data_IF_087863313042
#
_entry.id   IF_087863313042
#
_cell.length_a   1.000
_cell.length_b   1.000
_cell.length_c   1.000
_cell.angle_alpha   90.00
_cell.angle_beta   90.00
_cell.angle_gamma   90.00
#
_symmetry.space_group_name_H-M   'P 1'
#
loop_
_entity.id
_entity.type
_entity.pdbx_description
1 polymer ?
#
# COMPACT_ATOMS: atom_id res chain seq x y z
N UNK A 1 6.11 -9.00 -31.54
CA UNK A 1 4.58 -9.19 -31.75
C UNK A 1 3.94 -8.87 -30.44
N UNK A 2 2.58 -8.02 -30.53
CA UNK A 2 2.27 -7.50 -29.37
C UNK A 2 0.99 -8.42 -29.20
N UNK A 3 0.65 -8.40 -27.86
CA UNK A 3 -1.00 -8.89 -27.65
C UNK A 3 -2.07 -7.72 -27.52
N UNK A 4 -3.31 -8.13 -27.97
CA UNK A 4 -4.07 -6.89 -28.00
C UNK A 4 -5.47 -7.55 -27.37
N UNK A 5 -6.58 -7.44 -26.66
CA UNK A 5 -7.23 -7.71 -26.04
C UNK A 5 -8.38 -7.35 -25.84
N UNK A 6 -9.34 -7.07 -26.79
CA UNK A 6 -10.46 -6.42 -27.78
C UNK A 6 -11.73 -6.99 -27.21
N UNK A 7 -12.00 -8.22 -26.64
CA UNK A 7 -12.89 -8.56 -26.25
C UNK A 7 -12.59 -9.40 -24.90
N UNK A 8 -13.83 -9.58 -24.16
CA UNK A 8 -13.64 -10.06 -22.63
C UNK A 8 -13.13 -11.79 -22.83
N UNK A 9 -11.63 -11.72 -22.35
CA UNK A 9 -11.09 -12.89 -22.41
C UNK A 9 -10.72 -13.52 -20.74
N UNK A 10 -10.88 -14.62 -20.58
CA UNK A 10 -10.54 -15.79 -19.54
C UNK A 10 -9.41 -16.37 -19.59
N UNK A 11 -8.33 -16.46 -19.06
CA UNK A 11 -7.22 -17.64 -19.20
C UNK A 11 -6.79 -18.13 -17.79
N UNK A 12 -6.71 -19.56 -17.89
CA UNK A 12 -6.54 -20.10 -16.76
C UNK A 12 -5.42 -21.09 -16.44
N UNK A 13 -5.09 -21.07 -15.42
CA UNK A 13 -3.62 -22.31 -15.37
C UNK A 13 -2.47 -21.68 -15.83
N UNK A 14 -1.35 -22.25 -16.12
CA UNK A 14 -0.40 -21.21 -16.54
C UNK A 14 0.04 -21.20 -18.28
N UNK A 15 0.22 -19.83 -18.26
CA UNK A 15 0.02 -19.16 -19.59
C UNK A 15 1.45 -18.23 -19.60
N UNK A 16 1.68 -18.05 -20.47
CA UNK A 16 3.28 -17.39 -20.90
C UNK A 16 2.68 -15.71 -21.29
N UNK A 17 3.70 -14.71 -20.42
CA UNK A 17 3.15 -13.42 -21.06
C UNK A 17 4.43 -12.97 -21.41
N UNK A 18 5.32 -13.96 -21.71
CA UNK A 18 6.91 -13.62 -22.47
C UNK A 18 6.23 -13.14 -24.44
N UNK A 19 5.11 -12.23 -24.40
CA UNK A 19 4.47 -11.35 -25.87
C UNK A 19 5.54 -10.04 -25.67
N UNK A 20 5.04 -9.33 -26.69
CA UNK A 20 5.80 -8.06 -26.61
C UNK A 20 4.98 -7.37 -25.99
N UNK A 21 4.25 -5.92 -26.57
CA UNK A 21 3.63 -5.41 -25.89
C UNK A 21 1.84 -5.62 -25.68
N UNK A 22 1.36 -5.35 -24.44
CA UNK A 22 0.14 -6.03 -23.95
C UNK A 22 -0.63 -4.80 -23.93
N UNK A 23 -1.90 -4.68 -24.89
CA UNK A 23 -2.84 -3.85 -24.43
C UNK A 23 -4.51 -4.09 -24.57
N UNK A 24 -5.10 -3.55 -23.08
CA UNK A 24 -6.42 -4.67 -22.93
C UNK A 24 -7.22 -3.00 -23.14
N UNK A 25 -8.22 -3.48 -24.53
CA UNK A 25 -8.90 -2.21 -25.32
C UNK A 25 -10.07 -1.79 -24.35
N UNK A 26 -10.20 -0.70 -24.68
CA UNK A 26 -11.56 -0.40 -23.89
C UNK A 26 -12.75 -0.82 -24.11
N UNK A 27 -13.65 -1.54 -23.35
CA UNK A 27 -15.20 -2.15 -23.11
C UNK A 27 -14.47 -3.62 -23.08
N UNK A 28 -13.13 -3.70 -22.75
CA UNK A 28 -12.73 -5.27 -22.63
C UNK A 28 -11.91 -6.16 -21.30
N UNK A 29 -11.78 -6.94 -20.92
CA UNK A 29 -11.36 -7.04 -19.83
C UNK A 29 -10.31 -8.53 -20.14
N UNK A 30 -9.45 -8.54 -19.57
CA UNK A 30 -8.65 -9.91 -19.31
C UNK A 30 -8.12 -9.98 -18.17
N UNK A 31 -8.81 -11.73 -17.69
CA UNK A 31 -8.63 -12.24 -16.26
C UNK A 31 -7.76 -13.58 -16.73
N UNK A 32 -6.38 -13.44 -15.90
CA UNK A 32 -5.78 -14.37 -15.61
C UNK A 32 -5.92 -15.10 -14.26
N UNK A 33 -5.88 -16.22 -14.10
CA UNK A 33 -6.38 -17.32 -13.04
C UNK A 33 -5.60 -17.96 -12.92
N UNK A 34 -5.16 -18.48 -11.48
CA UNK A 34 -4.06 -19.21 -11.18
C UNK A 34 -2.75 -19.26 -11.52
N UNK A 35 -2.49 -18.52 -12.71
CA UNK A 35 -0.82 -18.26 -13.25
C UNK A 35 0.04 -18.20 -12.13
N UNK A 36 1.00 -18.61 -11.39
CA UNK A 36 1.61 -18.61 -10.84
C UNK A 36 2.86 -17.23 -11.12
N UNK A 37 3.62 -17.50 -12.06
CA UNK A 37 4.27 -16.52 -12.79
C UNK A 37 3.90 -15.87 -13.92
N UNK A 38 3.42 -14.21 -13.83
CA UNK A 38 3.24 -13.63 -15.02
C UNK A 38 4.12 -12.40 -15.39
N UNK A 39 4.99 -13.04 -15.97
CA UNK A 39 5.99 -11.73 -16.92
C UNK A 39 6.00 -11.12 -18.07
N UNK A 40 5.90 -9.96 -17.83
CA UNK A 40 5.34 -9.25 -19.24
C UNK A 40 6.76 -8.63 -19.19
N UNK A 41 7.40 -9.09 -20.77
CA UNK A 41 8.68 -8.13 -21.08
C UNK A 41 8.12 -6.86 -22.46
N UNK A 42 7.19 -6.88 -22.67
CA UNK A 42 6.46 -5.60 -23.54
C UNK A 42 6.20 -4.20 -22.40
N UNK A 43 5.56 -3.35 -23.01
CA UNK A 43 4.72 -2.58 -22.52
C UNK A 43 3.37 -2.72 -21.82
N UNK A 44 2.66 -2.50 -21.03
CA UNK A 44 1.58 -2.97 -20.74
C UNK A 44 1.10 -1.57 -20.65
N UNK A 45 -0.50 -1.35 -21.21
CA UNK A 45 -1.03 -0.57 -21.84
C UNK A 45 -2.76 -1.47 -21.27
N UNK A 46 -3.11 -0.36 -20.20
CA UNK A 46 -5.23 -1.10 -20.44
C UNK A 46 -5.80 0.60 -20.16
N UNK A 47 -6.35 0.52 -21.02
CA UNK A 47 -7.18 1.57 -21.37
C UNK A 47 -8.73 1.86 -20.79
N UNK A 48 -9.09 3.20 -20.57
CA UNK A 48 -10.33 3.50 -19.75
C UNK A 48 -11.36 2.79 -20.61
N UNK A 49 -11.99 2.04 -19.15
CA UNK A 49 -12.70 1.29 -19.06
C UNK A 49 -12.71 0.26 -19.53
N UNK A 50 -11.25 -0.40 -19.60
CA UNK A 50 -10.69 -1.66 -20.00
C UNK A 50 -10.39 -2.29 -18.33
N UNK A 51 -10.25 -3.38 -18.41
CA UNK A 51 -9.88 -4.29 -17.27
C UNK A 51 -8.55 -5.58 -17.33
N UNK A 52 -7.80 -4.99 -16.47
CA UNK A 52 -6.93 -6.83 -16.43
C UNK A 52 -6.84 -6.38 -15.10
N UNK A 53 -6.84 -8.77 -14.76
CA UNK A 53 -7.28 -9.42 -13.69
C UNK A 53 -6.12 -10.19 -13.17
N UNK A 54 -5.16 -10.47 -12.47
CA UNK A 54 -4.39 -11.85 -12.45
C UNK A 54 -4.48 -11.91 -10.97
N UNK A 55 -5.50 -12.99 -11.24
CA UNK A 55 -5.92 -13.45 -9.52
C UNK A 55 -5.61 -14.97 -9.37
N UNK A 56 -5.16 -15.37 -7.80
CA UNK A 56 -4.96 -16.67 -7.35
C UNK A 56 -5.81 -17.21 -6.82
N UNK A 57 -6.91 -18.18 -6.91
CA UNK A 57 -7.92 -18.59 -6.19
C UNK A 57 -7.59 -19.75 -4.97
N UNK A 58 -6.02 -19.91 -5.05
CA UNK A 58 -5.56 -21.40 -4.62
C UNK A 58 -5.05 -20.62 -3.17
N UNK A 59 -5.08 -21.57 -2.18
CA UNK A 59 -4.07 -21.55 -0.87
C UNK A 59 -2.59 -22.16 -1.78
N UNK A 60 -2.19 -22.51 -2.68
CA UNK A 60 -0.80 -23.06 -2.67
C UNK A 60 0.19 -22.27 -3.87
N UNK A 61 -0.66 -21.43 -4.67
CA UNK A 61 -0.01 -20.32 -5.88
C UNK A 61 -0.25 -19.34 -5.12
N UNK A 62 0.62 -18.79 -5.22
CA UNK A 62 1.31 -17.23 -4.65
C UNK A 62 1.40 -16.52 -6.41
N UNK A 63 0.56 -15.44 -6.35
CA UNK A 63 1.12 -14.56 -7.39
C UNK A 63 2.58 -14.12 -7.72
N UNK A 64 3.43 -14.27 -8.49
CA UNK A 64 4.33 -13.88 -9.33
C UNK A 64 4.43 -12.44 -10.45
N UNK A 65 4.18 -11.37 -10.20
CA UNK A 65 3.93 -10.60 -11.38
C UNK A 65 5.03 -9.61 -11.13
N UNK A 66 5.42 -9.29 -12.35
CA UNK A 66 6.52 -8.87 -13.01
C UNK A 66 6.72 -7.87 -14.44
N UNK A 67 7.27 -6.73 -14.01
CA UNK A 67 7.55 -6.34 -15.69
C UNK A 67 9.18 -6.19 -15.59
N UNK A 68 9.95 -6.79 -16.91
CA UNK A 68 11.07 -7.41 -16.77
C UNK A 68 11.68 -6.32 -17.31
N UNK A 69 12.03 -4.69 -18.08
CA UNK A 69 12.26 -4.30 -18.49
C UNK A 69 12.39 -3.03 -18.10
N UNK A 70 13.75 -2.18 -18.00
CA UNK A 70 13.66 -0.61 -17.60
C UNK A 70 13.07 0.12 -18.45
N UNK A 71 13.18 -0.08 -19.92
CA UNK A 71 12.47 0.74 -20.93
C UNK A 71 10.87 0.76 -21.10
N UNK A 72 10.44 -0.41 -20.57
CA UNK A 72 8.77 -0.27 -21.09
C UNK A 72 8.27 0.50 -19.99
N UNK A 73 6.75 0.72 -20.68
CA UNK A 73 6.15 1.83 -20.08
C UNK A 73 4.43 0.78 -19.71
N UNK A 74 4.20 1.63 -18.55
CA UNK A 74 2.95 1.00 -17.38
C UNK A 74 1.85 2.24 -17.96
N UNK A 75 0.83 2.01 -18.07
CA UNK A 75 -0.09 3.30 -18.63
C UNK A 75 -1.26 2.24 -18.22
N UNK A 76 -1.80 3.09 -16.99
CA UNK A 76 -3.60 2.55 -16.45
C UNK A 76 -4.46 3.36 -16.43
N UNK A 77 -5.25 3.67 -17.41
CA UNK A 77 -6.55 4.32 -16.99
C UNK A 77 -8.03 3.91 -17.11
N UNK A 78 -7.72 2.52 -17.01
CA UNK A 78 -9.07 1.37 -16.20
C UNK A 78 -8.64 0.72 -15.12
N UNK A 79 -8.88 -0.27 -15.24
CA UNK A 79 -8.44 -0.66 -13.79
C UNK A 79 -7.47 -2.08 -13.92
N UNK A 80 -6.52 -2.17 -13.09
CA UNK A 80 -5.64 -3.08 -12.59
C UNK A 80 -6.01 -4.00 -11.57
N UNK A 81 -6.01 -5.36 -11.31
CA UNK A 81 -5.65 -6.06 -10.26
C UNK A 81 -5.11 -7.47 -9.71
N UNK A 82 -4.39 -7.38 -8.92
CA UNK A 82 -3.38 -8.27 -8.69
C UNK A 82 -4.06 -9.04 -6.94
N UNK A 83 -4.90 -9.64 -7.33
CA UNK A 83 -5.46 -10.61 -6.26
C UNK A 83 -4.68 -11.80 -5.91
N UNK A 84 -3.87 -11.94 -4.50
CA UNK A 84 -3.08 -13.01 -4.08
C UNK A 84 -4.04 -13.43 -2.81
N UNK A 85 -4.87 -12.79 -1.96
CA UNK A 85 -5.31 -12.65 -1.10
C UNK A 85 -5.67 -14.09 0.01
N UNK A 86 -5.88 -15.52 -1.43
CA UNK A 86 -6.25 -16.61 -0.72
C UNK A 86 -4.69 -17.49 -0.53
N UNK A 87 -3.66 -16.86 -0.91
CA UNK A 87 -2.36 -17.61 -1.02
C UNK A 87 -2.11 -17.66 0.31
N UNK A 88 -1.91 -19.28 0.80
CA UNK A 88 -1.29 -19.17 2.06
C UNK A 88 0.58 -18.67 2.09
N UNK A 89 0.95 -18.59 0.82
CA UNK A 89 2.46 -18.34 0.28
C UNK A 89 3.20 -16.85 0.25
N UNK A 90 4.31 -15.99 -0.16
CA UNK A 90 4.22 -14.94 -0.28
C UNK A 90 4.42 -14.60 -1.78
N UNK A 91 3.06 -13.70 -1.96
CA UNK A 91 3.15 -13.05 -3.09
C UNK A 91 4.37 -11.73 -3.21
N UNK A 92 4.51 -11.62 -4.76
CA UNK A 92 5.35 -10.22 -5.01
C UNK A 92 4.58 -10.18 -6.61
N UNK A 93 5.10 -8.67 -6.41
CA UNK A 93 4.32 -7.60 -7.77
C UNK A 93 5.75 -7.00 -7.31
N UNK A 94 6.33 -6.79 -8.47
CA UNK A 94 7.74 -6.03 -8.91
C UNK A 94 7.16 -5.57 -10.21
N UNK A 95 6.80 -4.30 -9.87
CA UNK A 95 6.70 -3.31 -11.88
C UNK A 95 7.92 -2.98 -12.22
N UNK A 96 8.41 -2.99 -13.34
CA UNK A 96 9.27 -2.06 -13.27
C UNK A 96 9.35 -1.72 -14.94
N UNK A 97 9.50 -0.28 -14.84
CA UNK A 97 9.32 0.64 -16.12
C UNK A 97 10.48 1.69 -16.09
N UNK A 98 10.25 2.25 -17.46
CA UNK A 98 10.84 3.43 -17.62
C UNK A 98 9.52 4.64 -17.31
N UNK A 99 8.33 4.36 -17.27
CA UNK A 99 7.48 5.12 -17.12
C UNK A 99 5.98 4.58 -16.67
N UNK A 100 5.45 5.00 -15.40
CA UNK A 100 4.74 4.48 -14.78
C UNK A 100 3.66 5.69 -15.00
N UNK A 101 2.27 5.19 -15.39
CA UNK A 101 1.24 6.24 -15.02
C UNK A 101 -0.20 5.78 -15.01
N UNK A 102 -0.40 6.22 -13.95
CA UNK A 102 -1.76 5.46 -13.17
C UNK A 102 -3.33 6.93 -13.18
N UNK A 103 -3.86 6.73 -14.29
CA UNK A 103 -5.08 7.48 -13.80
C UNK A 103 -6.51 6.98 -13.45
N UNK A 104 -6.65 5.48 -13.58
CA UNK A 104 -7.87 4.67 -13.01
C UNK A 104 -7.19 4.45 -11.98
N UNK A 105 -7.80 2.79 -11.72
CA UNK A 105 -7.99 2.43 -10.28
C UNK A 105 -6.73 1.18 -10.42
N UNK A 106 -6.39 1.62 -9.42
CA UNK A 106 -4.87 0.00 -9.34
C UNK A 106 -4.99 -0.70 -7.73
N UNK A 107 -5.15 -2.20 -7.97
CA UNK A 107 -5.20 -3.25 -6.59
C UNK A 107 -4.41 -3.72 -6.52
N UNK A 108 -3.70 -4.32 -5.60
CA UNK A 108 -2.47 -5.24 -5.54
C UNK A 108 -2.85 -5.88 -4.08
N UNK A 109 -3.50 -6.78 -3.85
CA UNK A 109 -3.65 -7.73 -2.38
C UNK A 109 -3.02 -8.50 -2.50
N UNK A 110 -2.63 -9.19 -1.22
CA UNK A 110 -2.27 -10.19 -0.99
C UNK A 110 -2.97 -10.81 0.95
N UNK A 111 -2.25 -12.34 0.59
CA UNK A 111 -2.23 -12.91 2.29
C UNK A 111 -1.91 -11.92 3.64
N UNK A 112 -0.63 -11.55 3.32
CA UNK A 112 0.08 -11.12 4.39
C UNK A 112 0.46 -12.40 5.55
N UNK A 113 0.40 -13.44 5.31
CA UNK A 113 0.57 -14.66 6.01
C UNK A 113 2.06 -14.97 6.09
N UNK A 114 2.51 -15.08 4.58
CA UNK A 114 3.87 -14.60 4.42
C UNK A 114 4.06 -12.97 4.12
N UNK A 115 5.65 -12.49 4.37
CA UNK A 115 5.37 -11.45 3.98
C UNK A 115 5.65 -10.85 2.28
N UNK A 116 4.66 -10.57 1.81
CA UNK A 116 4.74 -10.07 0.24
C UNK A 116 5.30 -8.62 0.21
N UNK A 117 5.71 -8.74 -1.13
CA UNK A 117 6.80 -7.18 -1.65
C UNK A 117 6.00 -7.01 -2.43
N UNK A 118 5.15 -5.51 -2.88
CA UNK A 118 4.32 -5.07 -3.74
C UNK A 118 5.31 -3.50 -4.24
N UNK A 119 5.78 -3.56 -5.32
CA UNK A 119 6.66 -2.75 -5.74
C UNK A 119 6.35 -2.00 -7.28
N UNK A 120 6.24 -0.75 -7.56
CA UNK A 120 5.73 -0.02 -8.65
C UNK A 120 6.78 0.84 -9.11
N UNK A 121 7.71 0.48 -9.98
CA UNK A 121 9.20 1.02 -10.09
C UNK A 121 9.62 1.95 -11.06
N UNK A 122 9.55 2.90 -11.48
CA UNK A 122 9.78 3.61 -12.19
C UNK A 122 10.17 5.15 -12.83
N UNK A 123 11.08 5.37 -13.63
CA UNK A 123 12.07 6.66 -13.57
C UNK A 123 10.99 7.89 -13.71
N UNK A 124 10.12 8.06 -14.31
CA UNK A 124 8.79 8.43 -14.49
C UNK A 124 8.15 8.29 -13.93
N UNK A 125 6.85 8.80 -12.81
CA UNK A 125 6.39 7.49 -11.91
C UNK A 125 4.80 9.08 -11.46
N UNK A 126 3.63 9.06 -12.17
CA UNK A 126 2.70 9.47 -11.99
C UNK A 126 1.30 8.98 -11.59
N UNK A 127 0.88 9.36 -10.58
CA UNK A 127 -0.24 8.47 -10.07
C UNK A 127 -1.58 9.85 -9.82
N UNK A 128 -2.27 9.96 -10.84
CA UNK A 128 -3.85 10.76 -10.66
C UNK A 128 -4.93 10.22 -9.93
N UNK A 129 -5.08 8.65 -10.23
CA UNK A 129 -5.92 7.83 -10.13
C UNK A 129 -6.21 7.29 -8.34
N UNK A 130 -6.31 6.04 -8.36
CA UNK A 130 -6.41 5.18 -6.85
C UNK A 130 -5.73 4.02 -7.01
N UNK A 131 -4.54 3.97 -6.57
CA UNK A 131 -4.23 3.08 -5.79
C UNK A 131 -4.21 2.10 -4.17
N UNK A 132 -4.61 1.29 -4.34
CA UNK A 132 -4.92 -0.13 -3.20
C UNK A 132 -3.61 -0.79 -2.97
N UNK A 133 -2.97 -1.17 -2.04
CA UNK A 133 -2.36 -1.92 -1.46
C UNK A 133 -2.57 -2.56 -0.46
N UNK A 134 -2.76 -3.88 -0.08
CA UNK A 134 -3.44 -4.48 1.00
C UNK A 134 -2.77 -5.48 1.32
N UNK A 135 -3.19 -6.26 2.45
CA UNK A 135 -3.19 -7.77 3.11
C UNK A 135 -4.38 -7.85 3.82
N UNK A 136 -4.48 -9.34 3.76
CA UNK A 136 -5.65 -9.79 4.80
C UNK A 136 -5.67 -9.47 6.26
N UNK A 137 -3.62 -9.76 6.28
CA UNK A 137 -3.27 -9.47 7.76
C UNK A 137 -1.67 -8.92 7.94
N UNK A 138 -1.47 -7.96 8.62
CA UNK A 138 -0.24 -7.22 8.62
C UNK A 138 1.03 -8.35 8.57
N UNK A 139 1.83 -7.82 7.90
CA UNK A 139 3.27 -8.44 7.42
C UNK A 139 4.24 -7.45 7.52
N UNK A 140 5.41 -7.60 7.64
CA UNK A 140 6.88 -7.12 7.37
C UNK A 140 7.09 -7.28 6.10
N UNK A 141 5.84 -7.26 5.11
CA UNK A 141 5.82 -7.19 3.87
C UNK A 141 6.00 -5.31 3.39
N UNK A 142 6.64 -4.73 2.15
CA UNK A 142 7.00 -3.59 1.87
C UNK A 142 5.96 -2.85 0.92
N UNK A 143 5.17 -2.04 0.80
CA UNK A 143 5.61 -1.56 -0.72
C UNK A 143 6.45 -0.41 -0.56
N UNK A 144 6.87 -0.49 -1.83
CA UNK A 144 7.62 0.60 -2.55
C UNK A 144 7.53 1.10 -3.98
N UNK A 145 7.65 2.68 -3.95
CA UNK A 145 6.72 3.59 -5.00
C UNK A 145 7.85 4.30 -5.58
N UNK A 146 8.45 3.89 -7.03
CA UNK A 146 9.71 4.65 -7.84
C UNK A 146 10.65 4.09 -7.54
N UNK A 147 11.70 4.39 -8.27
CA UNK A 147 13.02 4.28 -8.15
C UNK A 147 14.04 4.99 -6.88
N UNK A 148 14.42 4.01 -6.37
CA UNK A 148 15.21 4.57 -5.17
C UNK A 148 15.85 5.92 -5.68
N UNK A 149 15.71 6.86 -4.78
CA UNK A 149 16.68 7.97 -4.72
C UNK A 149 16.05 8.99 -6.22
N UNK A 150 15.29 8.40 -7.08
CA UNK A 150 14.09 9.30 -7.35
C UNK A 150 13.27 10.13 -6.67
N UNK A 151 11.99 9.90 -7.53
CA UNK A 151 10.66 10.96 -7.38
C UNK A 151 9.78 10.59 -7.92
N UNK A 152 8.73 10.70 -6.96
CA UNK A 152 7.41 9.77 -7.22
C UNK A 152 6.35 11.37 -7.57
N UNK A 153 4.92 11.50 -8.47
CA UNK A 153 4.51 12.47 -8.41
C UNK A 153 2.79 11.87 -8.27
N UNK A 154 2.50 11.90 -6.77
CA UNK A 154 1.12 11.56 -6.45
C UNK A 154 0.44 13.13 -5.98
N UNK A 155 -0.85 12.90 -7.27
CA UNK A 155 -2.14 13.55 -7.08
C UNK A 155 -2.92 13.04 -6.95
N UNK A 156 -3.29 11.53 -7.03
CA UNK A 156 -4.40 11.13 -6.60
C UNK A 156 -4.48 10.16 -5.13
N UNK A 157 -4.73 9.30 -4.84
CA UNK A 157 -5.22 8.80 -3.96
C UNK A 157 -4.57 6.98 -3.84
N UNK A 158 -3.78 6.71 -2.72
CA UNK A 158 -2.68 5.71 -2.44
C UNK A 158 -3.41 5.47 -1.01
N UNK A 159 -3.94 3.89 -0.64
CA UNK A 159 -4.48 3.45 0.28
C UNK A 159 -4.06 2.22 0.68
N UNK A 160 -3.45 1.91 1.51
CA UNK A 160 -2.57 0.86 2.87
C UNK A 160 -3.39 0.32 3.74
N UNK A 161 -3.76 -1.09 3.46
CA UNK A 161 -4.10 -1.74 4.62
C UNK A 161 -3.65 -3.45 5.39
N UNK A 162 -3.18 -2.80 6.08
CA UNK A 162 -2.63 -3.62 6.54
C UNK A 162 -1.06 -4.12 6.00
N UNK A 163 -0.48 -2.83 6.04
CA UNK A 163 0.77 -2.43 4.92
C UNK A 163 2.04 -1.83 5.36
N UNK A 164 3.09 -1.74 4.63
CA UNK A 164 4.21 -0.82 5.44
C UNK A 164 4.05 -0.29 3.86
N UNK A 165 4.01 1.34 3.80
CA UNK A 165 4.89 1.91 2.64
C UNK A 165 6.27 2.37 3.51
N UNK A 166 7.38 1.92 2.50
CA UNK A 166 8.02 2.44 3.08
C UNK A 166 9.12 3.62 1.85
N UNK A 167 9.35 4.65 2.15
CA UNK A 167 9.29 6.13 1.42
C UNK A 167 11.07 5.75 0.93
N UNK A 168 11.22 5.62 -0.28
CA UNK A 168 12.98 5.80 -0.82
C UNK A 168 12.72 7.04 -1.80
N UNK A 169 11.68 7.83 -2.44
CA UNK A 169 11.47 8.61 -3.22
C UNK A 169 11.33 9.97 -2.92
N UNK A 170 11.70 10.96 -3.64
CA UNK A 170 10.97 12.65 -3.64
C UNK A 170 9.52 12.16 -4.16
N UNK A 171 8.71 12.97 -3.16
CA UNK A 171 7.01 13.18 -3.41
C UNK A 171 6.82 13.99 -3.48
N UNK A 172 6.63 14.48 -4.83
CA UNK A 172 5.74 15.89 -5.17
C UNK A 172 3.89 15.21 -5.46
N UNK A 173 3.26 16.48 -5.28
CA UNK A 173 2.14 16.12 -5.66
C UNK A 173 1.15 16.79 -4.34
N UNK A 174 -0.27 16.71 -4.68
CA UNK A 174 -1.21 17.42 -3.49
C UNK A 174 -2.07 16.08 -3.23
N UNK A 175 -1.68 14.89 -3.61
CA UNK A 175 -2.78 13.94 -3.23
C UNK A 175 -2.46 13.65 -2.15
N UNK A 176 -2.76 12.04 -1.65
CA UNK A 176 -3.31 11.29 -0.47
C UNK A 176 -2.27 9.89 -0.29
N UNK A 177 -1.97 9.88 0.69
CA UNK A 177 -1.27 8.54 0.77
C UNK A 177 -2.14 7.92 2.35
N UNK A 178 -3.09 7.14 2.56
CA UNK A 178 -3.92 7.15 3.61
C UNK A 178 -3.52 5.35 3.95
N UNK A 179 -3.58 5.40 5.71
CA UNK A 179 -2.79 4.61 5.91
C UNK A 179 -4.04 3.69 7.07
N UNK A 180 -4.85 2.80 6.35
CA UNK A 180 -5.93 1.62 7.45
C UNK A 180 -5.54 0.47 7.72
N UNK A 181 -5.96 -0.05 8.34
CA UNK A 181 -6.12 -1.26 9.06
C UNK A 181 -4.56 -1.77 9.57
N UNK A 182 -4.20 -0.79 10.67
CA UNK A 182 -3.17 -1.19 11.20
C UNK A 182 -1.80 -1.35 10.22
N UNK A 183 -1.46 -0.03 9.42
CA UNK A 183 -0.80 0.20 8.28
C UNK A 183 -0.14 1.39 9.10
N UNK A 184 1.26 0.98 7.89
CA UNK A 184 2.32 2.15 8.61
C UNK A 184 2.83 3.35 7.15
N UNK A 185 2.81 4.61 7.09
CA UNK A 185 3.59 5.45 6.15
C UNK A 185 5.05 5.75 7.15
N UNK A 186 5.89 4.22 6.62
CA UNK A 186 7.15 5.01 6.75
C UNK A 186 8.10 5.99 5.92
N UNK A 187 8.10 7.32 6.26
CA UNK A 187 9.64 8.07 5.91
C UNK A 187 10.18 7.79 6.40
N UNK A 188 11.20 6.72 5.95
CA UNK A 188 12.82 6.32 5.89
C UNK A 188 13.57 7.25 5.91
N UNK A 189 13.47 8.58 4.10
CA UNK A 189 14.47 8.89 4.23
C UNK A 189 13.99 10.64 4.46
N UNK A 190 14.41 10.83 5.23
CA UNK A 190 13.23 12.70 5.25
C UNK A 190 14.35 13.61 4.61
N UNK A 191 15.97 13.29 4.37
CA UNK A 191 16.54 14.25 3.09
C UNK A 191 15.63 14.19 2.11
N UNK A 192 14.69 13.20 1.68
CA UNK A 192 14.21 13.48 0.31
C UNK A 192 13.06 14.20 0.24
N UNK A 193 13.17 15.30 -0.79
CA UNK A 193 11.94 15.99 -0.34
C UNK A 193 10.38 15.63 -0.19
N UNK A 194 9.56 16.20 0.41
CA UNK A 194 8.11 15.23 0.16
C UNK A 194 7.49 16.68 0.23
N UNK A 195 6.67 17.43 -0.70
CA UNK A 195 5.73 18.45 -1.21
C UNK A 195 5.26 18.74 0.10
N UNK A 196 4.99 20.30 -0.01
CA UNK A 196 4.03 20.39 1.48
C UNK A 196 2.88 20.27 1.09
N UNK A 197 2.54 19.93 -0.13
CA UNK A 197 1.15 19.89 -0.79
C UNK A 197 0.61 18.53 -0.50
N UNK A 198 1.36 17.60 -0.36
CA UNK A 198 1.28 15.75 0.23
C UNK A 198 1.05 16.50 1.38
N UNK A 199 -0.26 14.92 1.44
CA UNK A 199 -1.32 14.64 2.67
C UNK A 199 -0.82 13.29 2.97
N UNK A 200 -1.15 12.80 4.08
CA UNK A 200 -1.27 12.05 4.87
C UNK A 200 -2.33 11.71 5.70
N UNK A 201 -2.72 10.32 5.83
CA UNK A 201 -3.83 10.19 6.34
C UNK A 201 -4.23 8.73 7.20
N UNK A 202 -4.43 8.85 8.49
CA UNK A 202 -4.70 7.92 9.52
C UNK A 202 -5.70 7.29 9.94
N UNK A 203 -6.26 6.69 9.00
CA UNK A 203 -7.94 6.52 8.52
C UNK A 203 -8.27 5.64 10.17
N UNK A 204 -7.43 4.50 11.01
CA UNK A 204 -7.82 3.97 11.64
C UNK A 204 -6.60 4.22 13.36
N UNK A 205 -7.79 3.84 14.16
CA UNK A 205 -6.38 4.17 15.24
C UNK A 205 -5.28 2.94 15.59
N UNK A 206 -4.76 2.03 14.66
CA UNK A 206 -3.89 1.50 14.82
C UNK A 206 -2.69 1.69 13.86
N UNK A 207 -3.34 2.30 12.93
CA UNK A 207 -2.24 2.77 12.09
C UNK A 207 -1.32 3.87 12.45
N UNK A 208 -0.49 4.28 11.70
CA UNK A 208 1.09 5.35 12.15
C UNK A 208 1.52 6.14 11.02
N UNK A 209 2.19 7.51 11.28
CA UNK A 209 3.15 7.79 10.51
C UNK A 209 4.44 7.72 11.33
N UNK A 210 5.96 6.98 10.81
CA UNK A 210 7.20 7.34 11.79
C UNK A 210 7.87 8.04 10.42
N UNK A 211 8.56 8.93 11.02
CA UNK A 211 10.02 9.53 10.22
C UNK A 211 11.09 9.22 10.90
N UNK A 212 11.98 9.31 9.90
CA UNK A 212 13.32 10.02 10.12
C UNK A 212 13.67 10.88 10.50
N UNK A 213 14.06 11.42 12.03
CA UNK A 213 14.40 12.77 12.55
C UNK A 213 16.14 13.14 12.34
N UNK A 214 16.14 14.64 11.56
CA UNK A 214 16.51 15.55 11.13
C UNK A 214 17.29 16.78 11.54
N UNK A 215 18.41 17.21 11.42
CA UNK A 215 19.19 18.55 11.83
C UNK A 215 17.83 19.62 11.66
N UNK A 216 17.80 19.49 10.08
CA UNK A 216 16.74 20.62 9.39
C UNK A 216 15.53 19.97 8.84
N UNK A 217 14.16 19.76 9.80
CA UNK A 217 13.31 18.78 9.50
C UNK A 217 12.12 19.37 8.64
N UNK A 218 11.59 18.22 7.80
CA UNK A 218 10.52 18.61 7.43
C UNK A 218 9.18 18.76 7.79
N UNK A 219 7.99 19.55 7.27
CA UNK A 219 6.94 19.52 7.85
C UNK A 219 5.43 18.23 7.25
N UNK A 220 5.69 17.82 7.87
CA UNK A 220 4.37 16.54 7.25
C UNK A 220 2.95 16.54 7.46
N UNK A 221 2.05 16.60 6.68
CA UNK A 221 0.43 17.32 6.68
C UNK A 221 -0.06 15.65 7.17
N UNK A 222 -0.33 15.39 8.54
CA UNK A 222 -1.13 13.92 8.84
C UNK A 222 -2.49 15.14 9.39
N UNK A 223 -3.54 14.36 8.95
CA UNK A 223 -4.37 14.19 9.35
C UNK A 223 -5.32 12.88 9.88
N UNK A 224 -6.08 12.68 10.83
CA UNK A 224 -6.52 11.58 11.41
C UNK A 224 -5.80 10.91 12.50
N UNK A 225 -4.83 11.87 12.71
CA UNK A 225 -4.21 11.13 14.54
C UNK A 225 -5.19 11.50 15.55
N UNK A 226 -5.40 10.39 16.19
CA UNK A 226 -6.06 10.44 17.71
C UNK A 226 -6.70 9.25 17.65
N UNK A 227 -7.47 8.74 18.64
CA UNK A 227 -8.04 7.37 19.15
C UNK A 227 -7.08 6.43 19.29
N UNK A 228 -5.99 6.87 19.49
CA UNK A 228 -4.80 5.79 19.72
C UNK A 228 -3.59 5.59 18.56
N UNK A 229 -4.08 5.83 17.31
CA UNK A 229 -2.93 6.40 16.16
C UNK A 229 -1.85 7.00 16.66
N UNK A 230 -0.58 6.54 15.85
CA UNK A 230 0.84 6.60 16.58
C UNK A 230 1.49 7.76 15.19
N UNK A 231 1.66 8.55 16.11
CA UNK A 231 3.05 9.92 15.05
C UNK A 231 4.48 9.62 15.54
N UNK A 232 5.46 8.94 14.81
CA UNK A 232 6.89 9.01 15.77
C UNK A 232 7.52 9.15 14.43
N UNK A 233 8.57 9.03 15.34
CA UNK A 233 10.27 9.00 14.70
C UNK A 233 10.95 7.62 15.14
N UNK A 234 12.11 7.43 14.17
CA UNK A 234 12.49 6.76 14.08
C UNK A 234 13.84 6.23 15.34
N UNK A 235 13.79 7.35 16.32
CA UNK A 235 14.87 7.46 17.29
C UNK A 235 13.61 7.45 18.58
N UNK A 236 14.17 6.90 19.75
CA UNK A 236 13.82 7.10 20.99
C UNK A 236 13.59 9.06 21.47
N UNK A 237 12.54 9.17 21.65
CA UNK A 237 11.76 10.38 22.29
C UNK A 237 12.76 10.78 23.27
N UNK A 238 13.72 12.22 23.23
CA UNK A 238 14.89 12.73 24.36
C UNK A 238 14.09 14.07 24.64
N UNK A 239 13.96 14.57 25.83
CA UNK A 239 14.12 15.64 26.22
C UNK A 239 15.61 16.09 25.74
N UNK A 240 15.99 17.52 25.50
CA UNK A 240 17.14 17.88 25.53
C UNK A 240 17.16 19.17 26.70
N UNK A 241 18.09 18.80 27.36
CA UNK A 241 18.67 20.10 28.86
C UNK A 241 19.89 20.96 28.22
N UNK A 242 19.69 21.08 26.73
CA UNK A 242 20.30 22.01 26.44
C UNK A 242 20.34 22.74 25.04
N UNK A 243 19.52 23.75 24.66
CA UNK A 243 18.24 24.31 24.80
C UNK A 243 17.38 23.24 25.40
N UNK A 244 16.37 23.74 27.06
CA UNK A 244 15.73 22.50 27.43
C UNK A 244 14.63 22.93 26.74
N UNK A 245 13.92 21.75 26.03
CA UNK A 245 13.09 21.24 24.76
C UNK A 245 12.69 20.01 25.66
N UNK A 246 11.52 19.50 25.33
CA UNK A 246 10.17 18.53 25.88
C UNK A 246 10.75 17.66 24.79
N UNK A 247 10.71 16.13 24.87
CA UNK A 247 10.75 15.13 24.07
C UNK A 247 9.82 15.56 22.67
N UNK A 248 8.77 16.16 23.58
CA UNK A 248 7.74 16.45 22.15
C UNK A 248 7.26 17.73 22.66
N UNK A 249 6.61 18.63 21.61
CA UNK A 249 5.87 19.56 21.77
C UNK A 249 4.50 20.19 20.99
N UNK A 250 3.61 20.65 21.13
CA UNK A 250 2.57 21.15 20.50
C UNK A 250 2.04 22.79 20.39
N UNK A 251 2.55 22.64 19.31
CA UNK A 251 2.07 24.81 19.14
C UNK A 251 0.34 24.77 18.78
N UNK A 252 -0.47 24.98 19.83
CA UNK A 252 -2.04 24.83 19.58
C UNK A 252 -2.43 25.76 18.42
N UNK A 253 -1.64 26.72 17.99
CA UNK A 253 -1.73 27.55 17.35
C UNK A 253 -1.78 27.80 15.80
N UNK A 254 -0.29 26.52 15.06
CA UNK A 254 -0.05 26.19 14.22
C UNK A 254 -0.51 24.80 13.65
N UNK A 255 -1.07 24.04 14.81
CA UNK A 255 -1.25 22.36 14.59
C UNK A 255 -0.20 21.72 14.84
N UNK A 256 0.96 22.23 14.47
CA UNK A 256 2.27 21.50 14.59
C UNK A 256 2.98 20.82 15.88
N UNK A 257 3.34 19.49 15.44
CA UNK A 257 3.31 18.69 16.77
C UNK A 257 5.10 18.60 16.50
N UNK A 258 5.81 19.21 17.04
CA UNK A 258 7.12 18.58 17.08
C UNK A 258 8.06 17.46 18.08
N UNK A 259 8.12 16.49 17.70
CA UNK A 259 9.10 15.09 17.90
C UNK A 259 10.66 15.51 17.58
N UNK A 260 11.12 14.82 18.87
CA UNK A 260 12.72 15.25 19.59
C UNK A 260 13.55 14.08 20.32
N UNK A 261 14.67 14.16 19.05
CA UNK A 261 15.98 13.17 19.80
C UNK A 261 16.94 14.06 20.38
N UNK A 262 17.33 14.50 20.93
CA UNK A 262 18.39 15.34 21.43
C UNK A 262 18.30 16.84 20.69
N UNK A 263 19.39 16.44 19.69
CA UNK A 263 19.85 17.54 18.47
C UNK A 263 19.11 17.52 17.12
N UNK A 264 18.16 16.11 16.60
CA UNK A 264 17.33 15.88 15.61
C UNK A 264 15.93 16.29 16.06
N UNK A 265 15.00 16.25 15.31
CA UNK A 265 13.72 16.66 15.29
C UNK A 265 12.86 16.63 14.31
N UNK A 266 11.69 16.34 14.11
CA UNK A 266 10.55 16.29 13.07
C UNK A 266 9.55 16.91 13.09
N UNK A 267 8.73 17.86 12.09
CA UNK A 267 7.53 17.95 12.39
C UNK A 267 6.29 17.45 11.45
N UNK A 268 5.27 17.58 12.52
CA UNK A 268 3.98 17.13 11.79
C UNK A 268 3.28 18.20 12.08
N UNK A 269 2.37 18.63 11.43
CA UNK A 269 1.12 19.59 10.85
C UNK A 269 -0.16 18.58 11.14
N UNK A 270 -0.58 18.33 12.11
CA UNK A 270 -1.54 17.51 12.91
C UNK A 270 -2.84 18.17 12.84
N UNK A 271 -3.04 19.92 12.40
CA UNK A 271 -3.94 20.56 12.87
C UNK A 271 -4.10 21.09 13.97
N UNK A 272 -5.25 21.97 14.41
CA UNK A 272 -5.56 22.79 15.82
C UNK A 272 -6.14 21.52 16.53
N UNK A 273 -6.40 22.01 17.64
CA UNK A 273 -7.92 21.48 18.60
C UNK A 273 -7.11 20.55 20.13
N UNK A 274 -5.92 20.10 19.65
CA UNK A 274 -5.48 18.77 20.51
C UNK A 274 -5.02 19.28 21.94
N UNK A 275 -5.57 18.83 22.95
CA UNK A 275 -5.47 18.62 24.44
C UNK A 275 -3.57 17.73 24.44
N UNK A 276 -3.06 18.79 25.29
CA UNK A 276 -1.73 18.30 25.22
C UNK A 276 -1.45 17.43 25.97
N UNK A 277 -2.88 16.99 27.18
CA UNK A 277 -2.68 16.09 28.65
C UNK A 277 -3.12 15.05 28.03
N UNK A 278 -3.74 14.69 26.70
CA UNK A 278 -3.78 12.93 26.23
C UNK A 278 -3.06 12.94 24.90
N UNK A 279 -1.61 13.56 24.97
CA UNK A 279 -0.38 13.09 24.43
C UNK A 279 0.40 12.21 25.52
N UNK A 280 0.97 10.93 25.11
CA UNK A 280 1.63 10.12 25.30
C UNK A 280 3.03 9.19 25.02
N UNK A 281 4.10 9.23 25.35
CA UNK A 281 4.99 8.52 24.51
C UNK A 281 4.98 6.92 24.15
N UNK A 282 4.91 6.62 23.12
CA UNK A 282 4.51 4.86 23.15
C UNK A 282 5.67 4.33 22.20
N UNK A 283 5.66 3.24 22.12
CA UNK A 283 6.75 2.09 20.75
C UNK A 283 5.88 1.59 19.84
N UNK A 284 5.93 1.88 18.41
CA UNK A 284 5.28 1.37 17.73
C UNK A 284 6.20 0.02 17.34
N UNK A 285 5.40 -1.16 17.19
CA UNK A 285 5.76 -2.51 17.57
C UNK A 285 5.13 -2.96 16.12
N UNK A 286 4.55 -2.03 15.06
CA UNK A 286 4.43 -2.60 13.87
C UNK A 286 5.30 -3.41 12.85
N UNK A 287 4.78 -4.62 12.39
CA UNK A 287 5.58 -5.34 11.65
C UNK A 287 6.50 -4.81 10.24
N UNK A 288 7.14 -4.97 10.19
CA UNK A 288 8.35 -3.83 8.82
C UNK A 288 8.44 -3.21 9.38
N UNK A 289 8.07 -2.30 10.40
CA UNK A 289 9.60 -1.31 10.95
C UNK A 289 10.45 -1.68 11.55
N UNK A 290 11.70 -0.64 11.69
CA UNK A 290 12.77 -0.33 12.10
C UNK A 290 12.12 -0.23 13.81
N UNK A 291 12.84 -0.46 14.63
CA UNK A 291 12.40 -0.48 16.31
C UNK A 291 12.11 0.98 16.89
N UNK A 292 11.40 1.35 16.98
CA UNK A 292 10.59 2.84 17.42
C UNK A 292 10.73 2.87 18.60
N UNK A 293 11.23 2.36 19.42
CA UNK A 293 11.22 2.22 21.17
C UNK A 293 11.18 3.61 21.58
N UNK A 294 9.97 3.84 22.36
CA UNK A 294 9.57 5.49 22.85
C UNK A 294 9.92 6.79 22.11
N UNK A 295 9.57 5.93 20.52
CA UNK A 295 9.95 6.81 19.13
C UNK A 295 8.73 7.43 19.09
N UNK A 296 7.52 7.40 19.42
CA UNK A 296 6.09 7.38 18.94
C UNK A 296 5.51 8.20 20.11
N UNK A 297 4.36 9.23 19.64
CA UNK A 297 3.49 9.83 20.56
C UNK A 297 2.17 9.29 19.85
N UNK A 298 1.45 8.67 20.60
CA UNK A 298 -0.51 8.47 20.43
C UNK A 298 -0.98 9.71 21.52
N UNK A 299 -2.53 9.85 20.76
CA UNK A 299 -3.38 10.96 21.64
C UNK A 299 -4.65 9.60 21.83
N UNK A 300 -5.14 10.01 22.97
CA UNK A 300 -5.98 9.26 23.45
C UNK A 300 -7.33 9.34 23.37
N UNK A 301 -7.75 11.03 23.23
CA UNK A 301 -8.78 11.88 22.89
C UNK A 301 -9.28 11.16 21.50
N UNK A 302 -10.54 11.94 20.96
CA UNK A 302 -10.80 11.65 19.60
C UNK A 302 -10.37 12.43 18.49
N UNK A 303 -9.71 12.39 17.44
CA UNK A 303 -9.38 13.38 16.35
C UNK A 303 -9.93 14.84 16.52
N UNK A 304 -9.89 15.72 16.83
CA UNK A 304 -10.60 17.49 16.78
C UNK A 304 -11.07 17.13 15.35
N UNK A 305 -11.75 18.25 15.25
CA UNK A 305 -12.65 18.53 14.05
C UNK A 305 -12.08 19.69 12.92
N UNK A 306 -11.58 18.37 11.61
CA UNK A 306 -10.77 18.85 10.70
C UNK A 306 -11.61 18.68 9.62
N UNK A 307 -11.78 19.68 8.27
CA UNK A 307 -11.45 18.95 6.96
C UNK A 307 -10.46 18.09 6.69
N UNK A 308 -10.78 16.99 5.47
CA UNK A 308 -9.64 16.40 5.17
C UNK A 308 -9.76 17.09 3.57
N UNK A 309 -8.50 17.26 2.97
CA UNK A 309 -8.06 17.38 1.45
C UNK A 309 -9.23 16.54 0.74
N UNK A 310 -9.31 17.52 -0.27
CA UNK A 310 -10.38 16.20 -1.44
C UNK A 310 -9.67 14.70 -1.76
N UNK A 311 -8.46 15.11 -1.74
CA UNK A 311 -7.45 14.37 -2.59
C UNK A 311 -7.51 12.89 -1.10
N UNK A 312 -7.84 12.84 -0.38
CA UNK A 312 -7.54 11.83 1.15
C UNK A 312 -9.28 11.51 1.72
N UNK A 313 -10.72 12.81 0.82
CA UNK A 313 -12.02 12.15 0.77
C UNK A 313 -11.80 11.14 -0.14
N UNK A 314 -11.43 10.69 -1.43
CA UNK A 314 -11.40 9.52 -2.46
C UNK A 314 -11.40 8.13 -1.54
N UNK A 315 -12.33 7.54 -1.68
CA UNK A 315 -12.70 6.50 -1.13
C UNK A 315 -11.89 5.63 -1.35
N UNK A 316 -10.97 4.64 -0.60
CA UNK A 316 -10.46 3.20 -0.69
C UNK A 316 -11.42 2.55 -1.02
N UNK A 317 -11.27 2.21 -2.35
CA UNK A 317 -12.28 0.86 -2.32
C UNK A 317 -11.33 -0.68 -2.31
N UNK A 318 -12.93 -1.56 -1.99
CA UNK A 318 -12.40 -2.75 -1.88
C UNK A 318 -12.14 -3.16 -3.09
N UNK A 319 -11.18 -4.21 -3.20
CA UNK A 319 -10.58 -4.94 -4.33
C UNK A 319 -11.45 -5.77 -4.98
N UNK A 320 -12.20 -4.94 -6.42
CA UNK A 320 -13.02 -5.38 -7.12
C UNK A 320 -12.98 -6.85 -7.23
N UNK A 321 -14.07 -7.60 -7.52
CA UNK A 321 -14.54 -9.26 -7.90
C UNK A 321 -13.93 -9.20 -9.43
N UNK A 322 -13.00 -10.58 -9.44
CA UNK A 322 -12.63 -10.86 -10.66
C UNK A 322 -13.53 -11.46 -12.11
N UNK A 323 -13.38 -11.09 -13.17
CA UNK A 323 -14.62 -11.47 -14.15
C UNK A 323 -14.20 -13.00 -14.19
N UNK A 324 -15.14 -13.90 -13.95
CA UNK A 324 -14.51 -15.47 -14.46
C UNK A 324 -13.81 -16.47 -13.30
N UNK A 325 -13.86 -15.54 -12.40
CA UNK A 325 -12.54 -16.32 -11.59
C UNK A 325 -13.85 -17.24 -10.80
N UNK A 326 -15.01 -17.44 -10.54
CA UNK A 326 -15.64 -18.75 -10.15
C UNK A 326 -15.05 -20.26 -10.61
N UNK A 327 -14.72 -20.98 -10.05
CA UNK A 327 -14.27 -22.26 -10.18
C UNK A 327 -15.10 -22.95 -11.29
N UNK A 328 -14.26 -23.83 -11.91
CA UNK A 328 -14.85 -24.44 -13.27
C UNK A 328 -14.43 -25.65 -13.16
N UNK A 329 -14.09 -26.32 -11.84
CA UNK A 329 -14.09 -27.47 -11.79
C UNK A 329 -14.44 -27.86 -10.41
N UNK A 330 -15.03 -28.83 -9.18
CA UNK A 330 -15.50 -28.97 -7.94
C UNK A 330 -15.17 -30.32 -7.73
N UNK A 331 -14.44 -30.71 -6.88
CA UNK A 331 -14.22 -31.86 -6.28
C UNK A 331 -15.85 -32.64 -5.25
N UNK A 332 -16.16 -32.93 -5.44
CA UNK A 332 -17.45 -33.57 -4.36
C UNK A 332 -16.83 -34.38 -3.13
N UNK A 333 -16.85 -34.12 -2.46
CA UNK A 333 -17.10 -35.09 -0.80
C UNK A 333 -17.81 -35.66 -0.42
N UNK A 334 -18.36 -37.08 -0.55
CA UNK A 334 -19.40 -37.69 -0.08
C UNK A 334 -18.88 -38.03 1.98
N UNK A 335 -19.14 -37.79 2.80
CA UNK A 335 -18.36 -38.05 4.02
C UNK A 335 -19.91 -39.58 4.08
N UNK A 336 -19.73 -40.29 4.36
CA UNK A 336 -21.22 -41.57 4.90
C UNK A 336 -20.33 -42.17 6.13
N UNK A 337 -21.04 -42.13 7.35
CA UNK A 337 -21.15 -42.75 8.63
C UNK A 337 -21.47 -43.91 8.47
N UNK A 338 -20.96 -45.28 8.68
CA UNK A 338 -21.29 -46.37 8.57
C UNK A 338 -22.11 -46.91 9.76
N UNK A 339 -22.69 -47.90 9.65
CA UNK A 339 -23.23 -48.43 10.97
C UNK A 339 -22.66 -48.73 12.04
N UNK A 340 -21.20 -49.07 11.56
CA UNK A 340 -20.46 -49.24 12.88
C UNK A 340 -19.91 -47.76 13.73
N UNK A 341 -20.12 -46.40 12.76
CA UNK A 341 -19.32 -45.20 13.30
C UNK A 341 -18.69 -44.98 13.03
N UNK A 342 -17.99 -45.61 11.91
CA UNK A 342 -16.94 -45.07 11.02
C UNK A 342 -17.36 -43.84 10.13
N UNK A 343 -16.34 -43.24 10.16
CA UNK A 343 -16.63 -42.56 9.18
C UNK A 343 -15.80 -42.92 7.55
N UNK A 344 -16.78 -42.95 6.29
CA UNK A 344 -15.83 -43.06 5.22
C UNK A 344 -16.31 -42.12 4.05
N UNK A 345 -14.72 -41.42 4.04
CA UNK A 345 -15.28 -40.38 2.80
C UNK A 345 -14.07 -40.84 1.60
N UNK A 346 -15.09 -40.42 0.40
CA UNK A 346 -15.16 -40.63 -1.06
C UNK A 346 -15.45 -39.33 -2.02
N UNK A 347 -13.92 -39.13 -2.57
CA UNK A 347 -13.68 -38.17 -2.98
C UNK A 347 -14.10 -38.43 -4.94
N UNK A 348 -14.67 -37.61 -5.47
CA UNK A 348 -15.05 -37.46 -6.97
C UNK A 348 -15.09 -36.49 -7.97
N UNK A 349 -14.72 -36.62 -8.61
CA UNK A 349 -14.11 -35.61 -9.82
C UNK A 349 -15.84 -35.49 -10.79
#
# INVERSE_FOLDING_TARGET
FALEISTNTVDRGTISLNVGDVTVDSGASWSIINNAVSAFVGSLDVQSNAGLYITSTSPLIALQVTLTSLLNTITNDGTIVFDSRDSLTASTYNLVGATFTNTGDMFLAASGIVPSTMSVTAANWDNSGLMVFSQNQRSSGVVNLGAVGGSITNDGQICLENEVYQQTTSINGAGCITADQDSTIYISNSLLPVANTQNFYLADSQSSIVAQALSTPQTFNVYGFGNGNMVGITLPLTASVLPPNPAYSYNAATGILTLRNLLVTQNFNIGTGYDPSLFSIVTDSGAGLPSTLLGSVTYSGPVPAQTLPASCQIVCQPIPDTPGDTPTEYTTTITTTNSDGSELTETGV
#
